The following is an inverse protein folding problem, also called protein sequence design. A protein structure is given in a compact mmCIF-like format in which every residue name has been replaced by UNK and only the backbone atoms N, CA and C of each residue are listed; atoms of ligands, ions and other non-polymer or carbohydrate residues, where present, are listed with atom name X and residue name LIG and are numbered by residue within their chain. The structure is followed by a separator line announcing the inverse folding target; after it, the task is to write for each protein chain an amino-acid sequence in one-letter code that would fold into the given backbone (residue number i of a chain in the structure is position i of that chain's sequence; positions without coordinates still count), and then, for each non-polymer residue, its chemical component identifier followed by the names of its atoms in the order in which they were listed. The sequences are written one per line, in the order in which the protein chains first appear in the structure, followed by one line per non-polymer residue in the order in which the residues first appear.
data_IF_668030707759
#
_entry.id   IF_668030707759
#
_cell.length_a   1.000
_cell.length_b   1.000
_cell.length_c   1.000
_cell.angle_alpha   90.00
_cell.angle_beta   90.00
_cell.angle_gamma   90.00
#
_symmetry.space_group_name_H-M   'P 1'
#
loop_
_entity.id
_entity.type
_entity.pdbx_description
1 polymer ?
#
# COMPACT_ATOMS: atom_id res chain seq x y z
N UNK A 1 18.94 20.49 15.23
CA UNK A 1 19.54 19.14 13.81
C UNK A 1 19.29 19.71 12.46
N UNK A 2 18.49 19.89 12.24
CA UNK A 2 18.34 20.80 11.41
C UNK A 2 19.25 21.33 10.54
N UNK A 3 20.39 22.26 10.77
CA UNK A 3 20.90 23.25 10.50
C UNK A 3 22.34 22.63 10.17
N UNK A 4 22.73 21.51 10.29
CA UNK A 4 23.81 20.48 10.06
C UNK A 4 23.79 19.87 9.25
N UNK A 5 24.26 19.55 8.20
CA UNK A 5 24.17 18.70 6.85
C UNK A 5 23.94 17.24 7.10
N UNK A 6 25.35 16.51 8.08
CA UNK A 6 25.13 15.21 8.11
C UNK A 6 23.84 14.90 9.46
N UNK A 7 24.00 15.71 9.70
CA UNK A 7 22.32 15.74 10.80
C UNK A 7 20.85 15.41 10.13
N UNK A 8 20.85 16.27 8.88
CA UNK A 8 19.69 16.35 8.06
C UNK A 8 18.94 15.00 7.88
N UNK A 9 17.47 14.97 7.38
CA UNK A 9 16.88 14.06 7.19
C UNK A 9 16.65 13.11 5.60
N UNK A 10 17.61 12.72 5.33
CA UNK A 10 17.79 12.44 3.78
C UNK A 10 17.66 10.93 3.61
N UNK A 11 17.61 9.94 4.81
CA UNK A 11 17.56 8.71 4.84
C UNK A 11 15.78 8.41 5.00
N UNK A 12 15.77 8.89 6.69
CA UNK A 12 14.29 8.71 7.53
C UNK A 12 14.37 9.98 7.99
N UNK A 13 12.67 10.08 8.24
CA UNK A 13 12.58 11.60 8.48
C UNK A 13 12.20 11.72 10.18
N UNK A 14 12.04 12.20 10.89
CA UNK A 14 12.21 12.24 12.45
C UNK A 14 10.65 11.70 12.87
N UNK A 15 9.40 12.21 11.81
CA UNK A 15 8.53 11.37 12.12
C UNK A 15 8.50 9.49 11.90
N UNK A 16 9.10 9.14 10.66
CA UNK A 16 9.18 7.65 10.18
C UNK A 16 9.81 6.81 11.89
N UNK A 17 10.68 7.86 12.18
CA UNK A 17 11.69 7.04 13.65
C UNK A 17 10.54 7.65 14.66
N UNK A 18 9.63 8.21 15.29
CA UNK A 18 9.33 8.49 16.03
C UNK A 18 7.93 7.34 15.95
N UNK A 19 7.42 6.71 14.55
CA UNK A 19 6.48 6.03 14.28
C UNK A 19 6.88 4.64 14.86
N UNK A 20 8.44 4.48 14.35
CA UNK A 20 9.34 2.79 14.65
C UNK A 20 9.38 2.83 16.02
N UNK A 21 9.76 3.78 16.80
CA UNK A 21 10.03 3.69 18.35
C UNK A 21 8.43 3.29 18.90
N UNK A 22 7.21 4.06 18.70
CA UNK A 22 6.15 4.18 19.34
C UNK A 22 5.66 2.08 18.71
N UNK A 23 5.85 1.51 17.21
CA UNK A 23 5.28 0.37 16.90
C UNK A 23 6.35 -0.99 17.72
N UNK A 24 7.85 -0.28 17.90
CA UNK A 24 8.51 -1.44 19.23
C UNK A 24 7.85 -1.26 20.07
N UNK A 25 7.23 -0.31 21.02
CA UNK A 25 7.27 -0.38 22.14
C UNK A 25 5.86 -0.76 22.91
N UNK A 26 4.71 0.04 21.54
CA UNK A 26 3.63 -0.39 22.05
C UNK A 26 2.86 -1.28 20.95
N UNK A 27 3.33 -1.49 20.70
CA UNK A 27 3.15 -2.54 19.49
C UNK A 27 1.76 -1.47 17.79
N UNK A 28 0.61 -2.79 17.57
CA UNK A 28 0.11 -1.97 16.72
C UNK A 28 -0.97 -1.51 16.94
N UNK A 29 -1.22 -1.91 18.05
CA UNK A 29 -2.60 -1.39 18.92
C UNK A 29 -2.73 -0.04 19.58
N UNK A 30 -3.33 0.94 19.34
CA UNK A 30 -3.33 1.83 19.71
C UNK A 30 -4.15 2.52 20.65
N UNK A 31 -4.99 1.20 21.64
CA UNK A 31 -5.92 1.57 22.88
C UNK A 31 -7.38 1.61 21.73
N UNK A 32 -7.59 2.41 20.72
CA UNK A 32 -8.50 2.41 20.20
C UNK A 32 -9.49 1.21 19.27
N UNK A 33 -10.84 0.63 20.64
CA UNK A 33 -11.63 -0.44 19.73
C UNK A 33 -11.93 -0.95 18.53
N UNK A 34 -12.16 0.55 17.83
CA UNK A 34 -12.61 0.77 16.23
C UNK A 34 -11.26 -0.01 15.21
N UNK A 35 -10.12 -0.02 15.70
CA UNK A 35 -8.84 -0.24 15.36
C UNK A 35 -8.61 -1.52 15.42
N UNK A 36 -8.96 -2.44 16.39
CA UNK A 36 -9.18 -3.94 16.27
C UNK A 36 -9.34 -4.39 15.29
N UNK A 37 -10.27 -4.59 14.72
CA UNK A 37 -10.93 -5.32 13.40
C UNK A 37 -11.43 -4.36 12.39
N UNK A 38 -10.62 -3.34 11.51
CA UNK A 38 -11.42 -2.65 10.70
C UNK A 38 -11.57 -2.86 9.82
N UNK A 39 -12.53 -2.82 8.89
CA UNK A 39 -12.95 -3.29 7.77
C UNK A 39 -11.76 -3.26 6.58
N UNK A 40 -11.58 -3.88 5.71
CA UNK A 40 -10.55 -4.42 4.36
C UNK A 40 -10.53 -2.24 3.48
N UNK A 41 -9.34 -2.12 3.52
CA UNK A 41 -10.03 -0.69 2.62
C UNK A 41 -10.28 -0.58 1.69
N UNK A 42 -10.74 -1.58 0.59
CA UNK A 42 -11.83 -1.71 -0.52
C UNK A 42 -13.46 -1.28 -0.04
N UNK A 43 -13.26 -2.19 0.97
CA UNK A 43 -14.98 -2.38 1.36
C UNK A 43 -15.16 -0.97 2.81
N UNK A 44 -14.59 -0.40 3.00
CA UNK A 44 -14.46 0.53 3.99
C UNK A 44 -14.60 2.01 2.73
N UNK A 45 -13.35 1.67 2.02
CA UNK A 45 -13.71 2.72 0.71
C UNK A 45 -15.10 2.92 -0.27
N UNK A 46 -15.47 1.46 -0.41
CA UNK A 46 -16.99 1.64 -0.69
C UNK A 46 -17.92 2.08 -0.19
N UNK A 47 -17.99 1.90 0.71
CA UNK A 47 -18.87 2.25 2.02
C UNK A 47 -18.68 4.11 2.08
N UNK A 48 -17.64 4.72 2.36
CA UNK A 48 -17.32 5.64 2.61
C UNK A 48 -17.58 6.71 1.39
N UNK A 49 -17.24 6.05 0.07
CA UNK A 49 -18.04 6.97 -1.19
C UNK A 49 -19.67 7.12 -1.17
N UNK A 50 -20.00 5.88 -0.84
CA UNK A 50 -21.69 6.06 -0.57
C UNK A 50 -22.05 6.57 0.28
N UNK A 51 -21.48 6.83 1.64
CA UNK A 51 -21.93 7.84 2.27
C UNK A 51 -21.29 9.26 1.91
N UNK A 52 -20.43 9.72 1.31
CA UNK A 52 -19.90 10.83 0.30
C UNK A 52 -21.26 11.60 -0.60
N UNK A 53 -22.08 10.21 -1.02
CA UNK A 53 -22.68 10.53 -2.38
C UNK A 53 -21.96 10.68 -3.79
N UNK A 54 -21.98 12.07 -3.85
CA UNK A 54 -21.55 12.42 -5.54
C UNK A 54 -19.80 12.82 -5.26
N UNK A 55 -18.91 11.54 -6.64
CA UNK A 55 -17.74 11.31 -5.84
C UNK A 55 -17.45 12.71 -7.47
N UNK A 56 -18.10 13.02 -7.76
CA UNK A 56 -17.53 14.35 -8.78
C UNK A 56 -17.38 15.52 -8.15
N UNK A 57 -18.34 15.64 -7.43
CA UNK A 57 -18.40 17.10 -6.35
C UNK A 57 -17.02 16.88 -5.20
N UNK A 58 -16.95 15.33 -5.10
CA UNK A 58 -15.49 15.14 -4.26
C UNK A 58 -14.07 15.80 -5.14
N UNK A 59 -14.60 15.21 -6.29
CA UNK A 59 -12.95 15.15 -6.91
C UNK A 59 -12.91 16.91 -6.93
N UNK A 60 -14.16 17.61 -7.59
CA UNK A 60 -14.21 18.90 -7.65
C UNK A 60 -13.30 19.84 -6.33
N UNK A 61 -13.58 19.27 -4.96
CA UNK A 61 -13.43 19.54 -4.06
C UNK A 61 -11.95 19.19 -4.02
N UNK A 62 -11.59 18.07 -4.15
CA UNK A 62 -10.08 17.89 -4.02
C UNK A 62 -9.16 18.72 -5.16
N UNK A 63 -9.60 19.17 -6.00
CA UNK A 63 -8.96 19.54 -7.08
C UNK A 63 -8.73 21.45 -6.07
N UNK A 64 -9.76 21.75 -5.64
CA UNK A 64 -9.64 23.01 -4.90
C UNK A 64 -8.72 23.10 -3.45
N UNK A 65 -8.51 22.34 -3.20
CA UNK A 65 -7.72 21.56 -2.08
C UNK A 65 -6.13 21.51 -2.62
N UNK A 66 -6.31 20.78 -4.05
CA UNK A 66 -4.73 20.58 -4.44
C UNK A 66 -4.61 22.15 -4.77
N UNK A 67 -4.84 23.07 -5.06
CA UNK A 67 -4.73 24.06 -5.55
C UNK A 67 -4.17 25.19 -4.51
N UNK A 68 -5.16 24.68 -3.42
CA UNK A 68 -4.33 25.17 -1.79
C UNK A 68 -3.44 24.54 -1.51
N UNK A 69 -2.29 23.85 -2.08
CA UNK A 69 -1.20 22.92 -1.82
C UNK A 69 -1.72 21.77 -0.55
N UNK A 70 -2.73 21.86 0.13
CA UNK A 70 -3.24 20.37 0.90
C UNK A 70 -2.72 19.05 0.37
N UNK A 71 -1.92 18.67 -0.29
CA UNK A 71 -1.44 17.67 -1.08
C UNK A 71 -1.55 16.30 -0.12
N UNK A 72 -1.76 16.40 1.18
CA UNK A 72 -1.60 15.21 1.90
C UNK A 72 -2.79 14.75 1.84
N UNK A 73 -4.39 15.34 2.34
CA UNK A 73 -5.77 16.01 2.11
C UNK A 73 -5.78 14.71 1.25
N UNK A 74 -5.76 16.12 0.11
CA UNK A 74 -6.11 15.46 -1.57
C UNK A 74 -5.55 14.10 -1.29
N UNK A 75 -4.30 13.35 -1.31
CA UNK A 75 -3.36 12.18 -1.80
C UNK A 75 -4.66 11.19 -0.78
N UNK A 76 -4.96 11.70 0.51
CA UNK A 76 -5.93 10.52 1.63
C UNK A 76 -7.66 10.49 0.29
N UNK A 77 -8.07 11.34 0.23
CA UNK A 77 -9.41 11.42 -0.51
C UNK A 77 -9.49 10.63 -1.64
N UNK A 78 -8.87 11.07 -2.72
CA UNK A 78 -8.53 10.40 -3.48
C UNK A 78 -7.90 9.19 -3.93
N UNK A 79 -7.15 8.88 -2.60
CA UNK A 79 -7.32 7.04 -2.48
C UNK A 79 -8.10 6.37 -2.04
N UNK A 80 -8.98 7.25 -1.14
CA UNK A 80 -10.44 6.76 -0.78
C UNK A 80 -11.20 6.09 -2.16
N UNK A 81 -11.23 7.14 -2.86
CA UNK A 81 -11.78 7.20 -4.33
C UNK A 81 -11.38 5.78 -5.36
N UNK A 82 -10.27 5.82 -5.45
CA UNK A 82 -9.14 5.04 -6.25
C UNK A 82 -9.39 3.35 -5.88
N UNK A 83 -9.75 3.05 -4.32
CA UNK A 83 -9.99 2.04 -3.58
C UNK A 83 -11.29 1.47 -3.93
N UNK A 84 -12.66 2.58 -4.34
CA UNK A 84 -13.68 2.02 -4.14
C UNK A 84 -14.01 2.16 -5.62
N UNK A 85 -13.66 2.55 -6.59
CA UNK A 85 -13.21 2.08 -7.86
C UNK A 85 -12.04 2.93 -8.54
N UNK A 86 -11.10 1.41 -8.98
CA UNK A 86 -9.99 1.65 -9.31
C UNK A 86 -10.28 1.98 -10.96
N UNK A 87 -11.05 2.01 -11.36
CA UNK A 87 -10.89 2.45 -12.80
C UNK A 87 -11.58 3.87 -13.03
N UNK A 88 -11.61 4.16 -11.70
CA UNK A 88 -11.47 6.10 -12.10
C UNK A 88 -10.49 6.63 -12.27
N UNK A 89 -10.22 7.23 -13.48
CA UNK A 89 -8.80 8.31 -14.25
C UNK A 89 -8.96 9.16 -13.58
N UNK A 90 -9.89 9.68 -13.09
CA UNK A 90 -9.46 11.25 -12.45
C UNK A 90 -9.38 11.05 -11.31
N UNK A 91 -9.86 10.58 -10.32
CA UNK A 91 -9.41 10.03 -8.83
C UNK A 91 -7.93 9.32 -8.86
N UNK A 92 -7.04 8.64 -9.76
CA UNK A 92 -6.02 7.98 -10.06
C UNK A 92 -5.09 9.09 -10.55
N UNK A 93 -5.44 10.13 -11.15
CA UNK A 93 -4.58 10.90 -11.77
C UNK A 93 -4.43 12.12 -10.80
N UNK A 94 -5.32 12.52 -10.18
CA UNK A 94 -5.49 13.35 -9.39
C UNK A 94 -4.46 13.05 -7.76
N UNK A 95 -5.13 12.12 -7.55
CA UNK A 95 -3.90 11.22 -6.10
C UNK A 95 -2.40 11.20 -6.36
N UNK A 96 -2.06 10.38 -7.92
CA UNK A 96 -0.82 10.84 -8.63
C UNK A 96 -0.34 12.12 -8.29
N UNK A 97 -1.04 12.95 -9.01
CA UNK A 97 -0.54 14.21 -8.46
C UNK A 97 -0.53 14.69 -7.08
N UNK A 98 -0.67 14.76 -6.40
CA UNK A 98 -0.90 14.85 -5.12
C UNK A 98 0.22 14.06 -4.58
N UNK A 99 0.60 12.70 -4.34
CA UNK A 99 2.06 12.13 -4.30
C UNK A 99 3.47 12.91 -4.93
N UNK A 100 2.96 13.02 -6.68
CA UNK A 100 4.09 13.66 -6.87
C UNK A 100 4.27 15.05 -6.31
N UNK A 101 3.71 16.00 -5.82
CA UNK A 101 4.34 16.77 -4.83
C UNK A 101 4.86 16.94 -3.53
N UNK A 102 4.13 15.78 -2.78
CA UNK A 102 4.74 15.02 -1.67
C UNK A 102 6.08 14.55 -1.37
N UNK A 103 6.20 14.40 -2.87
CA UNK A 103 7.96 13.19 -3.30
C UNK A 103 8.40 14.81 -3.52
N UNK A 104 8.52 15.36 -4.01
CA UNK A 104 9.16 16.64 -4.58
C UNK A 104 9.42 17.19 -2.87
N UNK A 105 8.42 17.43 -2.12
CA UNK A 105 8.87 18.49 -1.06
C UNK A 105 9.44 17.66 0.19
N UNK A 106 9.13 15.90 0.14
CA UNK A 106 10.49 15.64 0.40
C UNK A 106 11.89 15.46 0.41
N UNK A 107 12.07 15.51 1.82
CA UNK A 107 13.82 15.43 1.89
C UNK A 107 14.43 14.15 2.16
N UNK A 108 13.78 13.25 2.49
CA UNK A 108 14.03 11.57 3.04
C UNK A 108 13.61 10.95 1.85
N UNK A 109 14.96 11.21 1.16
CA UNK A 109 15.32 9.85 -0.32
C UNK A 109 13.88 8.69 -0.23
N UNK A 110 13.99 7.77 1.01
CA UNK A 110 12.88 6.91 0.91
C UNK A 110 11.58 7.01 0.51
N UNK A 111 11.61 8.28 1.68
CA UNK A 111 9.70 8.94 1.73
C UNK A 111 9.73 9.38 0.07
N UNK A 112 10.54 9.77 -0.23
CA UNK A 112 10.71 10.84 -2.03
C UNK A 112 9.82 9.70 -2.91
N UNK A 113 10.63 8.22 -2.86
CA UNK A 113 10.53 7.69 -3.74
C UNK A 113 9.49 6.61 -3.56
N UNK A 114 9.22 6.47 -2.20
CA UNK A 114 7.89 5.70 -2.22
C UNK A 114 6.28 6.55 -2.90
N UNK A 115 6.18 7.99 -2.71
CA UNK A 115 5.25 8.88 -3.32
C UNK A 115 5.49 8.54 -5.05
N UNK A 116 7.13 8.91 -5.11
CA UNK A 116 7.05 9.41 -6.95
C UNK A 116 7.07 7.58 -7.55
N UNK A 117 6.92 6.82 -6.72
CA UNK A 117 6.71 5.52 -7.27
C UNK A 117 5.04 5.19 -7.57
N UNK A 118 4.41 5.74 -6.22
CA UNK A 118 2.89 5.42 -5.96
C UNK A 118 2.35 6.10 -7.12
N UNK A 119 2.53 7.91 -7.26
CA UNK A 119 2.29 8.37 -8.37
C UNK A 119 2.21 7.63 -9.74
N UNK A 120 3.43 7.21 -10.11
CA UNK A 120 4.15 6.39 -11.27
C UNK A 120 2.64 5.29 -11.36
N UNK A 121 2.77 3.99 -10.71
CA UNK A 121 1.84 2.92 -10.51
C UNK A 121 0.71 3.55 -11.01
N UNK A 122 -0.06 4.48 -10.62
CA UNK A 122 -1.23 5.42 -10.19
C UNK A 122 -1.17 5.59 -11.33
N UNK A 123 -0.81 6.02 -12.61
CA UNK A 123 -0.32 6.82 -14.19
C UNK A 123 -0.62 5.53 -14.83
N UNK A 124 0.34 4.18 -14.78
CA UNK A 124 1.03 3.24 -15.61
C UNK A 124 0.62 2.02 -15.04
N UNK A 125 0.30 1.99 -14.16
CA UNK A 125 -0.01 0.33 -13.78
C UNK A 125 1.23 -0.24 -13.06
N UNK A 126 0.79 -1.18 -12.16
CA UNK A 126 2.71 -1.50 -11.23
C UNK A 126 3.74 -2.70 -12.28
N UNK A 127 4.30 -2.76 -12.76
CA UNK A 127 4.82 -3.10 -13.47
C UNK A 127 5.26 -4.37 -12.70
N UNK A 128 4.68 -6.10 -13.41
CA UNK A 128 5.51 -7.18 -12.97
C UNK A 128 6.90 -7.26 -12.68
N UNK A 129 7.56 -7.29 -12.10
CA UNK A 129 9.26 -7.57 -11.90
C UNK A 129 8.89 -8.69 -11.56
N UNK A 130 9.46 -9.68 -12.47
CA UNK A 130 9.52 -11.40 -11.79
C UNK A 130 10.45 -11.48 -10.79
N UNK A 131 9.77 -11.91 -9.65
CA UNK A 131 10.67 -11.79 -8.30
C UNK A 131 11.30 -12.65 -8.76
N UNK A 132 12.95 -11.92 -8.15
CA UNK A 132 13.87 -12.80 -8.27
C UNK A 132 13.84 -13.37 -6.73
N UNK A 133 13.43 -12.81 -5.91
CA UNK A 133 12.82 -13.72 -4.43
C UNK A 133 12.06 -14.64 -4.23
N UNK A 134 11.43 -15.30 -5.71
CA UNK A 134 10.53 -16.30 -5.52
C UNK A 134 10.93 -17.11 -6.84
N UNK A 135 12.35 -17.25 -7.13
CA UNK A 135 12.82 -17.70 -8.29
C UNK A 135 13.27 -19.39 -7.74
N UNK A 136 12.85 -19.91 -8.51
CA UNK A 136 13.22 -22.13 -8.98
C UNK A 136 14.81 -22.63 -7.28
N UNK A 137 15.36 -21.21 -7.78
CA UNK A 137 16.09 -21.29 -6.42
C UNK A 137 16.46 -21.18 -5.27
N UNK A 138 15.01 -20.37 -4.98
CA UNK A 138 14.72 -20.38 -3.10
C UNK A 138 13.38 -21.66 -2.76
N UNK A 139 12.88 -21.93 -4.14
CA UNK A 139 11.98 -23.45 -4.07
C UNK A 139 12.54 -24.57 -3.83
N UNK A 140 13.81 -24.85 -4.32
CA UNK A 140 14.65 -25.31 -4.70
C UNK A 140 15.69 -25.39 -2.91
N UNK A 141 15.79 -24.84 -2.53
CA UNK A 141 16.59 -24.52 -1.42
C UNK A 141 15.10 -24.82 0.16
N UNK A 142 14.32 -25.13 -0.39
CA UNK A 142 13.21 -25.32 0.83
C UNK A 142 12.83 -27.25 1.19
N UNK A 143 12.63 -27.58 2.74
CA UNK A 143 12.43 -28.34 3.08
C UNK A 143 10.90 -28.89 1.94
N UNK A 144 10.77 -29.97 1.68
CA UNK A 144 9.09 -30.52 1.41
C UNK A 144 8.01 -30.01 2.35
N UNK A 145 8.65 -30.11 3.39
CA UNK A 145 7.61 -29.65 3.95
C UNK A 145 7.72 -28.01 4.43
N UNK A 146 8.35 -27.60 4.30
CA UNK A 146 8.80 -25.76 4.17
C UNK A 146 7.85 -25.44 3.09
N UNK A 147 8.21 -26.18 1.94
CA UNK A 147 7.43 -25.80 0.34
C UNK A 147 5.50 -26.04 0.47
N UNK A 148 5.64 -26.74 1.14
CA UNK A 148 4.02 -27.63 1.09
C UNK A 148 3.59 -26.06 2.13
N UNK A 149 3.81 -25.36 2.95
CA UNK A 149 3.16 -24.69 3.72
C UNK A 149 3.14 -23.36 3.01
N UNK A 150 4.70 -23.22 2.27
CA UNK A 150 4.68 -21.76 1.48
C UNK A 150 3.61 -22.29 0.24
N UNK A 151 3.38 -22.79 -0.48
CA UNK A 151 1.91 -23.31 -1.42
C UNK A 151 0.84 -22.99 -1.00
N UNK A 152 0.66 -23.39 0.42
CA UNK A 152 -0.47 -23.07 1.25
C UNK A 152 -1.07 -21.88 1.09
N UNK A 153 0.15 -20.95 1.99
CA UNK A 153 0.01 -19.48 1.74
C UNK A 153 -0.11 -18.65 0.65
N UNK A 154 0.17 -18.97 -0.46
CA UNK A 154 0.10 -18.79 -1.87
C UNK A 154 -1.28 -18.84 -2.20
N UNK A 155 -2.06 -19.55 -1.79
CA UNK A 155 -3.40 -20.27 -2.22
C UNK A 155 -4.84 -18.61 -1.59
N UNK A 156 -4.82 -18.49 -3.18
CA UNK A 156 -6.09 -17.48 -3.01
C UNK A 156 -7.68 -18.30 -2.32
N UNK A 157 -7.69 -18.29 -1.17
CA UNK A 157 -8.69 -19.26 -0.30
C UNK A 157 -10.18 -18.61 -0.92
N UNK A 158 -10.59 -17.31 -1.28
CA UNK A 158 -11.68 -17.13 -2.19
C UNK A 158 -12.16 -17.35 -3.47
N UNK A 159 -10.96 -18.16 -4.03
CA UNK A 159 -11.06 -18.70 -5.52
C UNK A 159 -11.54 -20.26 -5.31
N UNK A 160 -11.11 -20.94 -3.88
CA UNK A 160 -11.23 -22.36 -3.73
C UNK A 160 -12.29 -22.81 -2.55
N UNK A 161 -12.99 -21.72 -2.81
CA UNK A 161 -13.92 -22.03 -1.48
C UNK A 161 -15.41 -23.36 -1.92
N UNK A 162 -15.39 -23.65 -3.02
CA UNK A 162 -16.30 -24.49 -3.76
C UNK A 162 -15.57 -25.65 -3.99
N UNK A 163 -14.00 -25.91 -4.52
CA UNK A 163 -13.37 -26.59 -4.58
C UNK A 163 -12.97 -27.55 -3.80
N UNK A 164 -12.84 -28.75 -4.43
CA UNK A 164 -12.07 -29.80 -3.27
C UNK A 164 -11.21 -30.56 -4.27
N UNK A 165 -10.30 -30.20 -3.47
CA UNK A 165 -8.88 -30.49 -4.70
C UNK A 165 -8.10 -31.62 -3.91
N UNK A 166 -7.87 -32.80 -4.20
CA UNK A 166 -7.29 -33.68 -3.51
C UNK A 166 -5.65 -33.65 -4.46
N UNK A 167 -4.66 -33.50 -4.19
CA UNK A 167 -3.29 -33.70 -4.95
C UNK A 167 -2.26 -34.74 -4.03
N UNK A 168 -1.91 -35.50 -4.87
CA UNK A 168 -0.99 -36.94 -4.52
C UNK A 168 0.35 -36.32 -5.16
N UNK A 169 1.20 -36.52 -4.15
CA UNK A 169 2.62 -35.61 -4.38
C UNK A 169 3.80 -37.07 -4.21
N UNK A 170 4.56 -37.04 -5.29
CA UNK A 170 5.48 -38.20 -5.01
C UNK A 170 6.66 -37.52 -5.20
N UNK A 171 7.67 -37.72 -4.33
CA UNK A 171 8.81 -37.28 -3.90
C UNK A 171 10.03 -38.36 -4.22
N UNK A 172 10.60 -38.38 -5.30
CA UNK A 172 11.12 -39.09 -6.19
C UNK A 172 12.78 -38.99 -6.16
N UNK A 173 13.38 -38.00 -5.74
CA UNK A 173 14.87 -37.88 -5.64
C UNK A 173 14.78 -37.58 -4.26
N UNK A 174 14.53 -38.11 -3.36
CA UNK A 174 14.90 -38.79 -1.99
C UNK A 174 14.93 -40.63 -1.88
#
# INVERSE_FOLDING_TARGET
LNKISYTRQYYRTIKHNVKAVYQKYMGWYDENPIHLDELEPTEYSKKLVEYLGDTDKVLEMAKKDFDKGEYQWVAQITNTLVYADPENKDARYLCADALEQLGYQAESGAWRNAYLTGAYELRNGTKNYPNSEGSGATALGMSTETMLDYLGICLEAKKLEDQNLVINLEVTDK
#
